data_IF_131782361341
#
_entry.id   IF_131782361341
#
_cell.length_a   1.000
_cell.length_b   1.000
_cell.length_c   1.000
_cell.angle_alpha   90.00
_cell.angle_beta   90.00
_cell.angle_gamma   90.00
#
_symmetry.space_group_name_H-M   'P 1'
#
loop_
_entity.id
_entity.type
_entity.pdbx_description
1 polymer ?
#
# COMPACT_ATOMS: atom_id res chain seq x y z
N UNK A 1 -0.83 18.89 -8.04
CA UNK A 1 -1.39 18.00 -8.96
C UNK A 1 -1.85 17.05 -8.30
N UNK A 2 -3.00 16.64 -8.42
CA UNK A 2 -4.13 15.74 -8.00
C UNK A 2 -3.34 14.57 -7.89
N UNK A 3 -3.75 13.66 -6.46
CA UNK A 3 -3.28 12.54 -5.77
C UNK A 3 -4.36 11.57 -5.54
N UNK A 4 -4.03 10.17 -6.00
CA UNK A 4 -5.30 9.32 -6.00
C UNK A 4 -4.86 8.40 -5.03
N UNK A 5 -5.53 7.57 -4.05
CA UNK A 5 -5.31 6.69 -2.97
C UNK A 5 -6.08 4.92 -3.40
N UNK A 6 -5.39 4.00 -3.14
CA UNK A 6 -5.96 3.46 -3.02
C UNK A 6 -5.41 2.13 -1.86
N UNK A 7 -6.49 1.51 -1.37
CA UNK A 7 -5.83 0.45 -0.31
C UNK A 7 -6.54 -0.88 -0.60
N UNK A 8 -5.67 -1.91 0.20
CA UNK A 8 -6.78 -3.44 -0.09
C UNK A 8 -5.84 -3.90 1.15
N UNK A 9 -6.35 -5.23 1.62
CA UNK A 9 -6.06 -5.83 2.36
C UNK A 9 -5.97 -7.36 1.97
N UNK A 10 -5.12 -8.24 2.55
CA UNK A 10 -4.96 -9.41 2.29
C UNK A 10 -4.24 -10.35 3.40
N UNK A 11 -4.43 -11.89 3.79
CA UNK A 11 -3.32 -12.38 4.36
C UNK A 11 -1.80 -12.48 4.08
N UNK A 12 -1.32 -12.73 5.19
CA UNK A 12 -0.29 -12.29 4.96
C UNK A 12 0.77 -12.95 4.25
N UNK A 13 0.77 -14.34 3.91
CA UNK A 13 1.31 -14.98 2.90
C UNK A 13 1.06 -14.14 1.13
N UNK A 14 0.33 -13.03 1.38
CA UNK A 14 -0.22 -12.58 -0.27
C UNK A 14 1.32 -11.26 -0.18
N UNK A 15 2.12 -11.04 0.98
CA UNK A 15 2.54 -10.00 1.35
C UNK A 15 3.74 -9.51 0.36
N UNK A 16 4.92 -10.29 0.68
CA UNK A 16 5.71 -10.68 -1.00
C UNK A 16 5.04 -10.19 -1.95
N UNK A 17 4.29 -10.59 -2.67
CA UNK A 17 3.98 -10.99 -3.94
C UNK A 17 3.16 -9.69 -4.30
N UNK A 18 2.12 -9.26 -3.60
CA UNK A 18 1.03 -8.23 -3.68
C UNK A 18 2.36 -6.89 -3.40
N UNK A 19 3.57 -6.81 -2.51
CA UNK A 19 4.24 -5.32 -2.63
C UNK A 19 5.44 -5.46 -3.54
N UNK A 20 5.65 -6.65 -4.04
CA UNK A 20 6.31 -6.90 -5.23
C UNK A 20 5.72 -6.43 -6.44
N UNK A 21 4.70 -6.44 -7.12
CA UNK A 21 3.67 -6.49 -8.00
C UNK A 21 3.26 -5.00 -7.85
N UNK A 22 2.48 -4.07 -6.84
CA UNK A 22 2.61 -3.33 -6.72
C UNK A 22 3.77 -1.91 -7.22
N UNK A 23 4.80 -2.49 -6.38
CA UNK A 23 6.36 -1.64 -6.36
C UNK A 23 6.83 -2.08 -8.01
N UNK A 24 6.54 -2.80 -8.47
CA UNK A 24 6.93 -2.56 -10.15
C UNK A 24 6.27 -1.94 -11.18
N UNK A 25 4.64 -2.31 -10.79
CA UNK A 25 3.96 -0.92 -11.34
C UNK A 25 3.86 0.28 -11.18
N UNK A 26 4.36 0.78 -9.77
CA UNK A 26 4.60 1.79 -9.56
C UNK A 26 6.06 2.43 -9.82
N UNK A 27 7.07 1.99 -10.11
CA UNK A 27 8.63 2.12 -10.51
C UNK A 27 9.11 2.42 -9.49
N UNK A 28 8.91 1.51 -8.10
CA UNK A 28 9.22 2.54 -6.75
C UNK A 28 10.32 1.45 -6.51
N UNK A 29 11.08 1.85 -5.45
CA UNK A 29 12.54 1.18 -5.44
C UNK A 29 11.62 -0.33 -3.95
N UNK A 30 12.00 -1.62 -4.25
CA UNK A 30 11.86 -2.61 -3.61
C UNK A 30 12.86 -3.71 -3.35
N UNK A 31 13.19 -3.59 -1.66
CA UNK A 31 13.91 -3.88 -1.26
C UNK A 31 13.25 -5.05 -0.42
N UNK A 32 13.39 -6.32 -0.86
CA UNK A 32 12.86 -7.46 -0.72
C UNK A 32 13.46 -7.94 0.99
N UNK A 33 14.76 -7.63 1.48
CA UNK A 33 15.28 -7.75 2.90
C UNK A 33 14.73 -6.97 3.82
N UNK A 34 14.46 -5.86 3.57
CA UNK A 34 13.74 -4.61 4.66
C UNK A 34 12.29 -5.13 4.69
N UNK A 35 11.74 -5.33 4.02
CA UNK A 35 10.37 -5.73 3.69
C UNK A 35 10.14 -7.32 4.85
N UNK A 36 10.66 -8.34 4.87
CA UNK A 36 10.94 -9.45 5.78
C UNK A 36 11.56 -8.71 6.88
N UNK A 37 12.04 -7.96 7.48
CA UNK A 37 12.74 -7.22 8.42
C UNK A 37 11.57 -6.32 9.12
N UNK A 38 10.70 -5.72 8.76
CA UNK A 38 9.96 -5.11 8.98
C UNK A 38 8.37 -5.47 9.50
N UNK A 39 8.16 -6.84 8.58
CA UNK A 39 7.10 -7.77 8.54
C UNK A 39 7.47 -8.47 10.39
N UNK A 40 8.51 -8.75 9.94
CA UNK A 40 9.10 -9.46 12.06
C UNK A 40 8.91 -8.91 12.96
N UNK A 41 8.87 -7.14 13.12
CA UNK A 41 8.69 -5.98 13.94
C UNK A 41 7.01 -5.65 14.43
N UNK A 42 6.08 -6.16 13.68
CA UNK A 42 4.94 -4.96 13.34
C UNK A 42 5.33 -3.44 13.51
N UNK A 43 6.03 -3.61 11.95
CA UNK A 43 5.92 -2.01 11.49
C UNK A 43 5.40 -2.10 10.33
N UNK A 44 5.81 -0.88 10.04
CA UNK A 44 5.04 -0.41 8.58
C UNK A 44 6.21 -0.70 7.48
N UNK A 45 6.33 -0.80 6.04
CA UNK A 45 7.31 -0.90 5.05
C UNK A 45 6.39 -0.05 4.09
N UNK A 46 7.48 1.11 3.69
CA UNK A 46 7.86 2.14 2.45
C UNK A 46 7.76 2.10 2.03
N UNK A 47 7.85 2.45 0.83
CA UNK A 47 8.62 2.97 -0.69
C UNK A 47 7.84 4.22 -1.17
N UNK A 48 8.34 4.91 -1.61
CA UNK A 48 8.36 6.18 -2.11
C UNK A 48 9.71 6.56 -3.56
N UNK A 49 8.97 7.05 -4.25
CA UNK A 49 9.47 7.52 -6.06
C UNK A 49 10.69 8.72 -5.26
N UNK A 50 11.65 8.91 -5.98
CA UNK A 50 12.25 10.26 -5.72
C UNK A 50 11.80 11.32 -6.16
N UNK A 51 11.13 11.07 -7.71
CA UNK A 51 10.79 12.18 -8.58
C UNK A 51 9.67 12.91 -8.07
N UNK A 52 8.85 11.92 -7.73
CA UNK A 52 7.70 12.31 -6.79
C UNK A 52 6.90 12.01 -5.39
N UNK A 53 7.06 13.16 -4.45
CA UNK A 53 6.71 12.47 -3.19
C UNK A 53 5.27 12.03 -2.77
N UNK A 54 4.74 12.72 -3.92
CA UNK A 54 3.03 11.67 -3.19
C UNK A 54 2.83 9.96 -4.26
N UNK A 55 3.61 10.03 -4.74
CA UNK A 55 3.78 8.41 -5.18
C UNK A 55 4.88 7.77 -4.51
N UNK A 56 4.06 6.95 -3.70
CA UNK A 56 4.45 6.13 -2.53
C UNK A 56 3.70 4.67 -2.82
N UNK A 57 3.61 3.49 -1.75
CA UNK A 57 2.95 2.57 -0.93
C UNK A 57 3.44 2.40 0.37
N UNK A 58 2.78 1.80 0.97
CA UNK A 58 2.80 1.61 2.45
C UNK A 58 2.56 0.29 2.77
N UNK A 59 2.90 -0.56 3.49
CA UNK A 59 2.41 -2.16 4.05
C UNK A 59 2.65 -2.24 5.48
N UNK A 60 1.11 -2.40 5.30
CA UNK A 60 1.23 -2.28 7.03
C UNK A 60 1.23 -3.74 8.05
N UNK A 61 1.54 -4.81 8.68
CA UNK A 61 1.61 -5.99 9.32
C UNK A 61 1.13 -5.93 10.62
N UNK A 62 -0.50 -5.71 10.57
CA UNK A 62 -1.11 -5.86 12.03
C UNK A 62 -0.87 -7.28 12.75
N UNK A 63 -1.20 -8.04 12.11
CA UNK A 63 -1.12 -9.67 12.33
C UNK A 63 -1.24 -10.48 11.61
N UNK A 64 -2.42 -10.54 11.03
CA UNK A 64 -3.25 -12.07 10.20
C UNK A 64 -3.44 -11.29 8.71
N UNK A 65 -3.89 -10.13 8.56
CA UNK A 65 -4.08 -9.66 7.46
C UNK A 65 -3.33 -8.65 7.33
N UNK A 66 -2.43 -8.24 6.74
CA UNK A 66 -1.93 -6.83 6.20
C UNK A 66 -2.60 -6.15 4.69
N UNK A 67 -2.53 -4.91 5.30
CA UNK A 67 -2.78 -3.83 3.98
C UNK A 67 -1.70 -3.49 3.06
N UNK A 68 -1.90 -2.91 1.89
CA UNK A 68 -1.38 -1.94 1.49
C UNK A 68 -1.69 -0.89 1.20
N UNK A 69 -1.22 0.49 1.00
CA UNK A 69 -2.20 1.34 0.61
C UNK A 69 -0.97 2.17 -0.23
N UNK A 70 -1.43 2.56 -1.58
CA UNK A 70 -0.74 3.43 -2.99
C UNK A 70 -1.25 4.50 -3.02
N UNK A 71 -0.47 5.67 -3.15
CA UNK A 71 -0.76 7.00 -3.52
C UNK A 71 -0.10 7.06 -4.76
N UNK A 72 -0.87 8.01 -5.82
CA UNK A 72 -0.32 8.00 -6.59
C UNK A 72 -0.86 9.04 -7.47
N UNK A 73 -0.09 9.93 -8.68
CA UNK A 73 -0.53 10.89 -9.35
C UNK A 73 -1.47 10.56 -10.29
N UNK A 74 -1.90 11.77 -11.11
CA UNK A 74 -3.24 11.52 -12.20
C UNK A 74 -2.55 10.60 -13.38
N UNK A 75 -1.25 10.86 -13.61
CA UNK A 75 -0.89 10.04 -15.21
C UNK A 75 -0.96 8.07 -14.99
N UNK A 76 -0.91 7.98 -13.85
CA UNK A 76 -1.05 6.22 -13.55
C UNK A 76 -1.83 6.60 -12.94
N UNK A 77 -2.66 6.56 -12.07
CA UNK A 77 -3.92 6.38 -11.44
C UNK A 77 -4.93 5.26 -11.56
N UNK A 78 -5.44 5.22 -13.60
CA UNK A 78 -6.36 4.10 -13.51
C UNK A 78 -5.60 2.75 -13.96
N UNK A 79 -4.17 2.50 -13.94
CA UNK A 79 -3.42 1.67 -14.14
C UNK A 79 -2.95 0.90 -12.80
N UNK A 80 -3.25 1.90 -11.57
CA UNK A 80 -2.79 1.58 -10.51
C UNK A 80 -4.48 0.64 -9.76
N UNK A 81 -5.48 1.83 -10.01
CA UNK A 81 -6.84 1.55 -9.25
C UNK A 81 -7.07 -0.16 -9.87
N UNK A 82 -6.80 -0.20 -11.55
CA UNK A 82 -6.98 -1.58 -12.21
C UNK A 82 -6.03 -2.56 -11.29
N UNK A 83 -5.12 -2.75 -11.27
CA UNK A 83 -3.92 -3.40 -10.62
C UNK A 83 -4.74 -3.81 -9.60
N UNK A 84 -5.25 -2.75 -8.17
CA UNK A 84 -5.75 -2.64 -7.10
C UNK A 84 -6.79 -3.79 -7.25
N UNK A 85 -7.62 -3.46 -7.84
CA UNK A 85 -9.11 -4.22 -7.91
C UNK A 85 -8.46 -5.80 -8.73
N UNK A 86 -7.83 -6.37 -9.27
CA UNK A 86 -7.24 -7.22 -10.08
C UNK A 86 -7.15 -8.18 -8.83
N UNK A 87 -5.91 -7.18 -8.01
CA UNK A 87 -5.66 -7.65 -7.18
C UNK A 87 -6.08 -8.54 -5.74
N UNK A 88 -7.08 -7.76 -5.17
CA UNK A 88 -8.30 -7.71 -4.49
C UNK A 88 -9.27 -8.58 -5.21
N UNK A 89 -9.72 -8.86 -6.28
CA UNK A 89 -10.31 -9.70 -6.75
C UNK A 89 -9.81 -10.90 -6.73
N UNK A 90 -8.41 -11.53 -7.43
CA UNK A 90 -7.54 -12.93 -7.59
C UNK A 90 -7.52 -13.29 -5.62
N UNK A 91 -7.39 -12.93 -4.82
CA UNK A 91 -6.85 -12.84 -3.35
C UNK A 91 -8.57 -13.20 -2.95
N UNK A 92 -9.31 -12.64 -2.62
CA UNK A 92 -10.92 -12.89 -2.03
C UNK A 92 -10.85 -14.05 -3.21
N UNK A 93 -10.64 -14.39 -4.26
CA UNK A 93 -11.22 -15.66 -4.93
C UNK A 93 -10.93 -16.50 -4.74
N UNK A 94 -9.55 -16.75 -4.22
CA UNK A 94 -8.67 -18.01 -3.49
C UNK A 94 -9.25 -17.92 -1.43
N UNK A 95 -9.48 -16.79 -0.92
CA UNK A 95 -9.84 -17.04 0.40
C UNK A 95 -11.14 -17.07 0.42
N UNK A 96 -12.35 -17.50 -0.88
CA UNK A 96 -13.17 -17.94 -0.84
C UNK A 96 -14.71 -16.86 0.37
N UNK A 97 -14.17 -15.61 0.07
CA UNK A 97 -14.17 -14.31 0.89
C UNK A 97 -15.29 -13.84 -0.40
N UNK A 98 -16.42 -13.08 -0.51
CA UNK A 98 -17.05 -11.86 -0.61
C UNK A 98 -15.90 -10.85 -1.56
N UNK A 99 -16.17 -11.18 -3.03
CA UNK A 99 -15.78 -10.63 -3.73
C UNK A 99 -16.08 -9.00 -3.63
N UNK A 100 -15.25 -7.84 -3.51
CA UNK A 100 -15.56 -6.29 -3.35
C UNK A 100 -15.57 -6.23 -5.17
N UNK A 101 -16.52 -5.28 -5.48
CA UNK A 101 -16.44 -4.68 -6.75
C UNK A 101 -15.63 -3.70 -7.10
N UNK A 102 -15.31 -2.92 -5.96
CA UNK A 102 -14.77 -1.75 -6.14
C UNK A 102 -13.55 -1.33 -5.06
N UNK A 103 -12.53 -1.01 -5.57
CA UNK A 103 -11.50 -0.38 -4.97
C UNK A 103 -11.62 1.24 -5.05
N UNK A 104 -12.13 1.66 -4.43
CA UNK A 104 -12.36 3.37 -4.79
C UNK A 104 -11.19 4.58 -4.49
N UNK A 105 -11.42 5.54 -4.79
CA UNK A 105 -10.20 6.89 -4.28
C UNK A 105 -10.62 6.88 -2.75
N UNK A 106 -9.08 6.95 -1.92
CA UNK A 106 -9.08 6.86 -0.42
C UNK A 106 -8.86 8.34 -0.07
N UNK A 107 -8.29 8.89 -1.43
CA UNK A 107 -7.07 10.35 -0.82
C UNK A 107 -8.01 11.32 -0.55
N UNK A 108 -8.34 12.13 0.87
CA UNK A 108 -8.86 13.29 1.77
C UNK A 108 -10.43 12.30 1.54
N UNK A 109 -10.70 11.33 1.73
CA UNK A 109 -11.83 10.50 2.43
C UNK A 109 -12.06 10.24 3.40
N UNK A 110 -13.32 10.04 4.26
CA UNK A 110 -13.51 9.42 5.15
C UNK A 110 -12.68 8.13 5.93
N UNK A 111 -12.49 7.47 4.57
CA UNK A 111 -11.30 6.09 5.37
C UNK A 111 -10.60 6.69 4.41
N UNK A 112 -9.39 7.86 4.53
CA UNK A 112 -7.88 7.65 3.75
C UNK A 112 -7.14 6.96 4.91
N UNK A 113 -6.60 5.93 4.68
CA UNK A 113 -6.09 4.80 5.05
C UNK A 113 -4.42 5.27 5.68
N UNK A 114 -4.07 6.52 4.82
CA UNK A 114 -3.03 6.95 5.20
C UNK A 114 -2.96 7.97 6.68
N UNK A 115 -4.45 8.33 6.09
CA UNK A 115 -4.56 9.39 7.29
C UNK A 115 -4.35 8.86 8.71
N UNK A 116 -5.44 7.74 8.32
CA UNK A 116 -5.70 6.79 9.71
C UNK A 116 -4.81 6.13 10.36
N UNK A 117 -3.62 5.71 9.61
CA UNK A 117 -1.89 5.36 10.10
C UNK A 117 -1.46 6.76 11.23
N UNK A 118 -1.82 8.18 10.15
CA UNK A 118 -0.67 8.66 10.80
C UNK A 118 -1.41 9.02 12.25
N UNK A 119 -2.58 9.28 12.04
CA UNK A 119 -3.49 9.57 13.73
C UNK A 119 -3.06 8.47 14.75
N UNK A 120 -3.36 6.90 13.97
CA UNK A 120 -2.85 5.86 15.17
C UNK A 120 -1.76 5.69 15.57
N UNK A 121 -0.68 6.33 14.85
CA UNK A 121 0.55 6.05 15.15
C UNK A 121 1.33 7.44 15.97
N UNK A 122 0.33 8.27 15.61
CA UNK A 122 1.15 10.01 16.17
C UNK A 122 2.34 10.34 15.64
N UNK A 123 2.82 9.92 14.64
CA UNK A 123 3.26 9.81 13.54
C UNK A 123 3.14 11.21 12.32
N UNK A 124 4.59 11.67 11.59
CA UNK A 124 4.19 12.39 10.53
C UNK A 124 4.68 11.24 9.39
N UNK A 125 4.05 11.55 7.97
CA UNK A 125 4.37 10.78 6.96
C UNK A 125 6.11 10.71 6.40
N UNK A 126 6.42 12.09 6.64
CA UNK A 126 7.97 11.57 6.80
C UNK A 126 8.64 10.73 7.75
N UNK A 127 8.25 10.41 9.02
CA UNK A 127 8.44 9.63 10.16
C UNK A 127 8.46 8.52 9.38
N UNK A 128 7.24 8.10 8.81
CA UNK A 128 7.33 6.80 8.32
C UNK A 128 8.52 6.15 7.41
N UNK A 129 8.43 7.41 6.46
CA UNK A 129 9.63 7.13 5.53
C UNK A 129 11.14 6.89 5.73
N UNK A 130 11.66 7.87 6.83
CA UNK A 130 12.66 8.20 7.27
C UNK A 130 13.23 6.47 8.15
N UNK A 131 12.00 5.62 8.79
CA UNK A 131 12.15 4.84 9.28
C UNK A 131 12.32 3.62 8.21
N UNK A 132 12.30 3.80 6.99
CA UNK A 132 12.27 3.45 5.69
C UNK A 132 13.66 3.40 4.93
N UNK A 133 14.43 4.42 5.63
CA UNK A 133 15.51 4.77 5.12
C UNK A 133 15.31 5.90 4.00
N UNK A 134 14.48 6.38 3.79
CA UNK A 134 14.04 7.32 2.99
C UNK A 134 13.55 8.44 2.92
#
# INVERSE_FOLDING_TARGET
MKCYQYGIAFPDEYTGAVTRIVSRCMKLPFDRQRLEEKRGSVAVYAARSEEDPNHFLIVEFPSEYHSITVRCGESVHKDIQSLMIRLDKLIREKELQIVRDKVENEYGAENDSVQELLVRTKRRLEDIFKSNGL
#
